data_IF_934748261199
#
_entry.id   IF_934748261199
#
_cell.length_a   1.000
_cell.length_b   1.000
_cell.length_c   1.000
_cell.angle_alpha   90.00
_cell.angle_beta   90.00
_cell.angle_gamma   90.00
#
_symmetry.space_group_name_H-M   'P 1'
#
loop_
_entity.id
_entity.type
_entity.pdbx_description
1 polymer ?
#
# COMPACT_ATOMS: atom_id res chain seq x y z
N UNK A 1 10.79 17.17 -9.96
CA UNK A 1 11.22 17.43 -8.16
C UNK A 1 12.25 16.18 -7.47
N UNK A 2 12.99 17.00 -6.67
CA UNK A 2 14.12 15.95 -6.32
C UNK A 2 13.75 15.52 -5.05
N UNK A 3 14.69 13.89 -5.12
CA UNK A 3 14.35 13.07 -4.20
C UNK A 3 13.67 13.65 -2.21
N UNK A 4 14.74 14.62 -2.28
CA UNK A 4 14.44 15.35 -0.90
C UNK A 4 12.92 16.38 -1.06
N UNK A 5 12.49 16.63 -1.68
CA UNK A 5 11.21 17.51 -1.57
C UNK A 5 10.52 16.49 -1.92
N UNK A 6 10.27 15.27 -2.65
CA UNK A 6 8.87 14.42 -2.85
C UNK A 6 9.01 13.83 -0.85
N UNK A 7 10.19 13.55 -0.10
CA UNK A 7 10.28 13.18 1.04
C UNK A 7 8.96 14.00 1.82
N UNK A 8 9.68 15.23 1.72
CA UNK A 8 9.23 16.25 2.63
C UNK A 8 7.59 16.32 2.36
N UNK A 9 7.20 16.82 1.48
CA UNK A 9 5.67 16.69 0.66
C UNK A 9 5.24 15.08 1.02
N UNK A 10 5.56 14.07 0.80
CA UNK A 10 5.10 13.09 1.49
C UNK A 10 4.85 12.93 2.93
N UNK A 11 5.96 13.46 3.44
CA UNK A 11 5.58 13.16 4.89
C UNK A 11 4.15 14.55 5.15
N UNK A 12 4.15 15.47 4.86
CA UNK A 12 3.12 16.72 5.03
C UNK A 12 1.81 15.71 4.66
N UNK A 13 1.75 15.31 3.47
CA UNK A 13 0.41 14.46 3.23
C UNK A 13 0.14 13.58 3.68
N UNK A 14 0.76 12.45 4.12
CA UNK A 14 0.66 11.45 5.20
C UNK A 14 -0.03 12.22 7.08
N UNK A 15 0.64 13.25 7.11
CA UNK A 15 0.11 13.82 8.67
C UNK A 15 -1.23 13.69 8.62
N UNK A 16 -1.89 14.31 7.43
CA UNK A 16 -3.09 14.37 7.11
C UNK A 16 -3.85 13.17 6.68
N UNK A 17 -5.24 12.63 6.29
CA UNK A 17 -5.31 11.55 6.15
C UNK A 17 -5.50 11.35 4.50
N UNK A 18 -4.88 12.14 4.05
CA UNK A 18 -4.49 11.43 2.35
C UNK A 18 -3.54 10.79 2.19
N UNK A 19 -3.82 10.02 1.22
CA UNK A 19 -2.62 9.33 0.47
C UNK A 19 -1.76 9.82 -0.57
N UNK A 20 -0.43 10.05 -0.42
CA UNK A 20 0.22 10.41 -1.32
C UNK A 20 0.57 9.36 -2.60
N UNK A 21 0.49 9.68 -3.86
CA UNK A 21 0.59 9.33 -4.99
C UNK A 21 1.67 9.88 -5.90
N UNK A 22 3.12 8.59 -5.88
CA UNK A 22 4.33 9.21 -6.45
C UNK A 22 4.19 8.57 -7.97
N UNK A 23 3.99 9.75 -8.94
CA UNK A 23 4.17 9.38 -10.27
C UNK A 23 5.84 9.86 -10.87
N UNK A 24 6.20 9.07 -12.02
CA UNK A 24 7.39 9.31 -12.93
C UNK A 24 7.99 8.17 -13.48
N UNK A 25 8.90 8.32 -14.22
CA UNK A 25 9.06 6.97 -14.94
C UNK A 25 9.55 6.21 -14.28
N UNK A 26 9.85 4.94 -15.11
CA UNK A 26 10.61 3.75 -14.50
C UNK A 26 12.02 3.64 -14.02
N UNK A 27 12.44 3.55 -12.60
CA UNK A 27 13.48 3.45 -12.47
C UNK A 27 13.94 4.94 -11.24
N UNK A 28 13.31 5.61 -11.67
CA UNK A 28 13.53 6.96 -10.96
C UNK A 28 13.84 7.37 -9.58
N UNK A 29 13.77 6.00 -8.91
CA UNK A 29 13.73 6.53 -7.56
C UNK A 29 12.62 6.63 -6.58
N UNK A 30 11.34 5.95 -7.55
CA UNK A 30 10.09 6.13 -6.49
C UNK A 30 10.09 5.06 -4.69
N UNK A 31 10.76 4.20 -5.19
CA UNK A 31 10.76 3.08 -4.09
C UNK A 31 11.87 3.41 -3.19
N UNK A 32 12.68 3.67 -3.69
CA UNK A 32 14.01 4.63 -2.68
C UNK A 32 13.08 5.88 -1.55
N UNK A 33 12.78 6.67 -2.13
CA UNK A 33 12.14 7.68 -1.58
C UNK A 33 11.04 7.09 -0.50
N UNK A 34 10.19 6.14 -0.79
CA UNK A 34 9.28 5.49 0.01
C UNK A 34 10.32 4.66 1.20
N UNK A 35 11.45 3.92 0.41
CA UNK A 35 12.08 3.20 1.65
C UNK A 35 12.81 4.74 3.04
N UNK A 36 13.29 5.67 1.84
CA UNK A 36 13.41 6.71 3.44
C UNK A 36 12.40 7.37 4.02
N UNK A 37 11.17 7.09 3.63
CA UNK A 37 10.02 7.37 4.25
C UNK A 37 9.71 6.66 5.47
N UNK A 38 10.19 5.21 5.23
CA UNK A 38 9.93 4.26 6.01
C UNK A 38 11.03 4.43 6.88
N UNK A 39 12.17 4.68 7.00
CA UNK A 39 13.70 4.80 7.41
C UNK A 39 12.96 5.63 8.49
N UNK A 40 13.07 6.68 7.94
CA UNK A 40 12.40 7.96 8.92
C UNK A 40 11.13 8.12 9.88
N UNK A 41 10.25 7.54 9.29
CA UNK A 41 9.06 7.18 10.79
C UNK A 41 9.16 6.03 11.62
N UNK A 42 10.44 4.88 10.95
CA UNK A 42 10.61 3.86 12.64
C UNK A 42 10.97 3.93 13.55
N UNK A 43 11.56 5.68 13.57
CA UNK A 43 11.75 5.94 15.00
C UNK A 43 12.82 5.10 15.79
N UNK A 44 13.94 4.09 14.91
CA UNK A 44 14.59 3.22 15.42
C UNK A 44 14.22 1.80 15.41
N UNK A 45 12.73 1.46 15.16
CA UNK A 45 12.65 -0.12 15.71
C UNK A 45 13.14 -0.62 14.07
N UNK A 46 13.21 -1.82 14.42
CA UNK A 46 13.55 -2.90 13.36
C UNK A 46 12.47 -2.80 12.49
N UNK A 47 12.85 -2.13 10.58
CA UNK A 47 11.77 -2.54 9.91
C UNK A 47 11.90 -3.74 9.74
N UNK A 48 10.70 -4.23 9.36
CA UNK A 48 10.60 -6.23 8.90
C UNK A 48 9.52 -5.99 7.40
N UNK A 49 10.09 -6.20 6.49
CA UNK A 49 9.75 -6.48 4.99
C UNK A 49 8.61 -7.54 5.51
N UNK A 50 7.60 -6.85 4.57
CA UNK A 50 5.88 -8.36 4.65
C UNK A 50 5.69 -9.01 5.89
N UNK A 51 5.99 -8.16 6.93
CA UNK A 51 5.16 -8.57 8.30
C UNK A 51 4.22 -7.44 8.44
N UNK A 52 2.85 -8.85 8.22
CA UNK A 52 1.13 -8.70 8.53
C UNK A 52 1.04 -7.87 9.88
N UNK A 53 1.72 -8.26 11.03
CA UNK A 53 1.55 -7.92 12.77
C UNK A 53 2.75 -7.42 13.16
N UNK A 54 3.82 -6.36 13.05
CA UNK A 54 4.73 -6.14 14.03
C UNK A 54 4.49 -5.42 14.68
N UNK A 55 5.28 -6.07 16.04
CA UNK A 55 5.27 -6.02 17.76
C UNK A 55 5.33 -4.31 17.51
N UNK A 56 4.90 -4.00 18.71
CA UNK A 56 5.63 -2.57 19.11
C UNK A 56 6.87 -1.63 19.00
N UNK A 57 7.80 -2.89 19.24
CA UNK A 57 9.21 -2.56 18.99
C UNK A 57 9.63 -2.64 17.33
N UNK A 58 8.89 -3.01 16.28
CA UNK A 58 9.00 -3.10 14.75
C UNK A 58 8.41 -2.56 14.39
N UNK A 59 8.43 -2.16 12.77
CA UNK A 59 7.67 -1.30 12.16
C UNK A 59 7.97 -2.09 10.64
N UNK A 60 6.14 -2.23 10.34
CA UNK A 60 6.16 -3.18 8.96
C UNK A 60 6.50 -2.22 7.64
N UNK A 61 6.91 -3.28 6.41
CA UNK A 61 6.61 -2.45 5.56
C UNK A 61 6.28 -3.53 4.42
N UNK A 62 5.27 -2.87 3.86
CA UNK A 62 4.95 -4.80 2.40
C UNK A 62 4.48 -3.47 1.30
N UNK A 63 5.49 -4.35 0.38
CA UNK A 63 5.15 -3.76 -1.00
C UNK A 63 4.54 -4.30 -1.85
N UNK A 64 3.44 -3.88 -2.47
CA UNK A 64 2.68 -4.54 -3.50
C UNK A 64 3.42 -4.09 -4.82
N UNK A 65 3.65 -5.03 -5.86
CA UNK A 65 3.87 -5.14 -6.94
C UNK A 65 2.28 -5.16 -7.78
N UNK A 66 1.48 -4.27 -8.32
CA UNK A 66 -0.02 -4.26 -8.54
C UNK A 66 -0.35 -4.81 -9.37
N UNK A 67 0.51 -4.61 -10.58
CA UNK A 67 0.58 -5.33 -11.70
C UNK A 67 0.33 -6.80 -11.81
N UNK A 68 0.97 -7.39 -10.92
CA UNK A 68 1.25 -8.91 -10.81
C UNK A 68 0.10 -9.73 -10.11
N UNK A 69 -0.87 -8.66 -9.75
CA UNK A 69 -1.99 -9.26 -9.00
C UNK A 69 -3.31 -9.63 -10.01
N UNK A 70 -4.24 -10.20 -9.34
CA UNK A 70 -5.34 -10.77 -9.79
C UNK A 70 -6.19 -9.71 -8.48
N UNK A 71 -7.99 -9.55 -8.97
CA UNK A 71 -8.76 -9.03 -7.89
C UNK A 71 -8.89 -10.22 -6.43
N UNK A 72 -8.90 -11.56 -6.50
CA UNK A 72 -8.91 -12.74 -5.41
C UNK A 72 -7.59 -12.61 -4.82
N UNK A 73 -6.51 -12.03 -5.26
CA UNK A 73 -5.32 -11.96 -4.52
C UNK A 73 -5.38 -10.57 -3.02
N UNK A 74 -6.51 -9.47 -3.47
CA UNK A 74 -6.48 -8.42 -2.78
C UNK A 74 -7.80 -8.84 -2.28
N UNK A 75 -9.13 -9.14 -2.89
CA UNK A 75 -10.08 -9.04 -1.83
C UNK A 75 -10.53 -9.94 -1.67
N UNK A 76 -9.83 -11.29 -1.36
CA UNK A 76 -10.14 -12.29 -0.62
C UNK A 76 -10.97 -13.42 -1.71
N UNK A 77 -11.53 -14.15 -0.86
CA UNK A 77 -11.96 -15.44 -1.62
C UNK A 77 -13.47 -15.32 -0.94
N UNK A 78 -14.72 -15.76 -2.07
CA UNK A 78 -15.90 -15.62 -1.05
C UNK A 78 -15.90 -16.71 -0.10
N UNK A 79 -16.69 -16.86 0.69
CA UNK A 79 -17.01 -18.02 1.70
C UNK A 79 -18.08 -17.85 2.30
N UNK A 80 -19.08 -18.54 2.90
CA UNK A 80 -20.44 -18.78 3.73
C UNK A 80 -19.90 -19.33 5.24
N UNK A 81 -20.36 -17.97 5.75
CA UNK A 81 -19.94 -18.99 7.22
C UNK A 81 -20.91 -19.41 7.82
N UNK A 82 -20.94 -19.93 9.24
CA UNK A 82 -21.90 -20.94 9.90
C UNK A 82 -22.84 -20.39 10.30
N UNK A 83 -23.02 -18.57 10.22
CA UNK A 83 -24.37 -18.11 10.33
C UNK A 83 -24.93 -18.02 8.71
N UNK A 84 -24.47 -18.43 7.87
CA UNK A 84 -25.41 -18.17 6.48
C UNK A 84 -24.69 -17.13 6.01
N UNK A 85 -23.68 -15.97 6.41
CA UNK A 85 -23.29 -14.65 6.00
C UNK A 85 -22.35 -15.24 4.91
N UNK A 86 -22.01 -14.35 4.00
CA UNK A 86 -21.57 -14.14 2.89
C UNK A 86 -20.34 -13.51 3.53
N UNK A 87 -19.07 -13.89 4.05
CA UNK A 87 -17.68 -13.16 4.15
C UNK A 87 -16.52 -13.34 3.26
N UNK A 88 -15.57 -13.02 3.04
CA UNK A 88 -13.83 -13.07 2.34
C UNK A 88 -13.11 -13.24 3.25
N UNK A 89 -12.80 -14.51 2.75
CA UNK A 89 -11.16 -15.25 3.18
C UNK A 89 -10.05 -14.42 2.78
N UNK A 90 -9.18 -13.62 3.51
CA UNK A 90 -8.29 -12.86 3.00
C UNK A 90 -6.94 -13.98 2.38
N UNK A 91 -6.46 -13.67 1.19
CA UNK A 91 -5.17 -14.40 0.89
C UNK A 91 -4.13 -13.54 0.63
N UNK A 92 -3.38 -13.65 1.98
CA UNK A 92 -2.02 -13.08 1.70
C UNK A 92 -1.65 -11.96 2.78
N UNK A 93 -0.85 -10.97 2.05
CA UNK A 93 -0.68 -9.84 2.86
C UNK A 93 -0.96 -9.02 3.58
N UNK A 94 -1.83 -8.32 3.77
CA UNK A 94 -2.13 -7.04 4.14
C UNK A 94 -2.35 -7.15 5.68
N UNK A 95 -1.95 -6.05 5.89
CA UNK A 95 -1.62 -5.87 7.61
C UNK A 95 -3.25 -6.20 8.26
N UNK A 96 -2.53 -6.61 9.61
CA UNK A 96 -3.80 -6.75 10.55
C UNK A 96 -3.23 -6.19 11.81
N UNK A 97 -2.65 -5.42 11.82
CA UNK A 97 -2.41 -4.55 13.53
C UNK A 97 -0.63 -4.63 13.20
N UNK A 98 0.09 -3.34 14.47
CA UNK A 98 1.13 -2.49 14.57
C UNK A 98 0.76 -1.44 13.99
N UNK A 99 2.30 -0.96 13.31
CA UNK A 99 2.69 0.21 12.58
C UNK A 99 3.12 -0.06 11.69
N UNK A 100 2.91 0.30 10.39
CA UNK A 100 3.88 0.08 9.54
C UNK A 100 2.96 0.93 8.00
N UNK A 101 3.91 0.70 6.98
CA UNK A 101 3.70 1.68 5.22
C UNK A 101 3.06 0.37 4.20
N UNK A 102 1.79 0.53 4.27
CA UNK A 102 1.76 -0.56 2.33
C UNK A 102 2.05 0.41 1.64
N UNK A 103 2.75 -0.12 0.71
CA UNK A 103 3.30 0.54 -0.39
C UNK A 103 2.62 -0.32 -1.66
N UNK A 104 1.44 0.43 -2.61
CA UNK A 104 1.07 0.34 -3.90
C UNK A 104 1.76 0.44 -4.95
N UNK A 105 2.95 -0.51 -5.47
CA UNK A 105 3.74 0.15 -6.32
C UNK A 105 3.14 -0.26 -8.26
N UNK A 106 3.31 0.74 -9.16
CA UNK A 106 2.56 0.14 -10.07
C UNK A 106 1.17 0.13 -10.55
N UNK A 107 0.66 1.19 -9.73
CA UNK A 107 -0.86 1.16 -9.31
C UNK A 107 -1.53 1.69 -10.89
N UNK A 108 -1.04 2.27 -11.77
CA UNK A 108 -1.19 2.59 -13.18
C UNK A 108 -1.20 1.65 -14.25
N UNK A 109 -0.21 0.72 -13.58
CA UNK A 109 -0.46 -0.89 -14.42
C UNK A 109 -1.12 -2.05 -14.36
N UNK A 110 -1.68 -1.56 -13.12
CA UNK A 110 -2.72 -2.67 -12.54
C UNK A 110 -4.07 -2.99 -13.57
N UNK A 111 -4.89 -4.19 -13.66
CA UNK A 111 -5.79 -4.31 -13.54
C UNK A 111 -6.88 -3.66 -13.26
N UNK A 112 -7.76 -3.27 -13.74
CA UNK A 112 -9.03 -2.25 -13.39
C UNK A 112 -9.75 -2.50 -12.18
N UNK A 113 -10.00 -3.91 -11.90
CA UNK A 113 -10.36 -4.56 -10.95
C UNK A 113 -9.50 -4.18 -9.67
N UNK A 114 -8.13 -4.19 -9.80
CA UNK A 114 -7.25 -4.03 -8.73
C UNK A 114 -7.01 -2.72 -8.22
N UNK A 115 -7.35 -1.89 -9.46
CA UNK A 115 -7.27 -0.41 -9.16
C UNK A 115 -8.53 -0.30 -8.58
N UNK A 116 -10.02 -0.53 -8.58
CA UNK A 116 -11.12 -0.71 -8.14
C UNK A 116 -10.80 -1.22 -6.50
N UNK A 117 -10.45 -2.03 -6.04
CA UNK A 117 -10.32 -2.87 -4.74
C UNK A 117 -9.45 -1.55 -3.73
N UNK A 118 -8.43 -1.38 -4.48
CA UNK A 118 -7.24 -0.24 -3.83
C UNK A 118 -7.93 0.97 -3.65
N UNK A 119 -8.97 1.30 -4.87
CA UNK A 119 -9.45 2.65 -4.83
C UNK A 119 -10.69 2.70 -3.48
N UNK A 120 -10.73 1.53 -2.89
CA UNK A 120 -11.78 1.50 -2.22
C UNK A 120 -10.93 1.42 -0.74
N UNK A 121 -10.21 0.63 -0.60
CA UNK A 121 -8.95 1.08 0.46
C UNK A 121 -8.70 1.80 0.79
N UNK A 122 -8.35 2.95 0.13
CA UNK A 122 -7.70 4.44 -0.11
C UNK A 122 -9.05 5.00 0.29
N UNK A 123 -10.34 4.61 0.10
CA UNK A 123 -11.63 5.79 0.10
C UNK A 123 -12.44 5.54 1.98
N UNK A 124 -12.23 4.27 1.72
CA UNK A 124 -13.03 4.08 2.77
C UNK A 124 -12.44 3.03 4.54
N UNK A 125 -10.87 2.91 3.78
CA UNK A 125 -9.99 1.86 4.89
C UNK A 125 -10.14 0.52 4.83
N UNK A 126 -10.63 0.27 4.15
CA UNK A 126 -11.47 -1.21 4.10
C UNK A 126 -11.49 -1.92 2.60
N UNK A 127 -11.47 -3.41 2.58
CA UNK A 127 -11.96 -3.96 0.96
C UNK A 127 -13.10 -4.85 1.79
N UNK A 128 -14.14 -5.00 1.53
CA UNK A 128 -15.03 -5.89 2.27
C UNK A 128 -15.17 -6.44 3.69
N UNK A 129 -14.88 -7.28 4.41
CA UNK A 129 -14.60 -7.40 5.64
C UNK A 129 -13.26 -7.05 5.97
N UNK A 130 -12.83 -6.64 5.23
CA UNK A 130 -11.24 -6.25 5.83
C UNK A 130 -11.47 -4.86 6.05
N UNK A 131 -10.59 -4.39 7.49
CA UNK A 131 -10.26 -3.21 7.82
C UNK A 131 -8.55 -2.67 8.50
N UNK A 132 -8.29 -1.76 7.52
CA UNK A 132 -6.76 -1.40 7.56
C UNK A 132 -6.81 -0.80 8.88
N UNK A 133 -5.76 -1.72 9.58
CA UNK A 133 -5.44 -1.26 11.03
C UNK A 133 -4.90 0.27 11.16
N UNK A 134 -5.06 1.30 11.89
CA UNK A 134 -5.07 2.47 11.99
C UNK A 134 -3.66 2.90 11.98
N UNK A 135 -2.96 1.85 12.71
CA UNK A 135 -1.38 2.36 12.18
C UNK A 135 -0.64 2.07 10.97
N UNK A 136 -0.89 1.45 10.07
CA UNK A 136 -0.58 1.78 8.96
C UNK A 136 -0.91 2.98 8.23
N UNK A 137 -0.10 3.50 6.94
CA UNK A 137 -0.33 4.77 6.06
C UNK A 137 0.07 3.43 4.41
N UNK A 138 -1.14 4.25 3.87
CA UNK A 138 -1.06 3.97 2.52
C UNK A 138 0.14 5.01 1.61
N UNK A 139 1.46 4.29 1.03
CA UNK A 139 1.75 5.51 -0.07
C UNK A 139 1.08 4.26 -1.42
N UNK A 140 1.01 5.30 -2.71
CA UNK A 140 0.84 4.74 -4.15
C UNK A 140 1.83 5.07 -4.92
N UNK A 141 2.35 4.53 -5.92
CA UNK A 141 3.44 4.90 -6.93
C UNK A 141 2.54 4.10 -8.24
N UNK A 142 3.17 5.03 -9.40
CA UNK A 142 3.03 4.69 -10.78
C UNK A 142 3.72 5.44 -12.08
N UNK A 143 3.64 4.85 -13.01
CA UNK A 143 3.77 5.56 -14.10
C UNK A 143 3.07 6.69 -14.95
N UNK A 144 3.27 7.73 -15.26
CA UNK A 144 2.74 8.82 -15.98
C UNK A 144 2.29 7.74 -17.32
N UNK A 145 1.47 8.25 -18.07
CA UNK A 145 0.98 7.79 -19.47
C UNK A 145 2.15 7.67 -20.73
N UNK A 146 2.74 8.93 -20.20
CA UNK A 146 3.79 9.47 -21.22
C UNK A 146 4.93 8.61 -20.80
N UNK A 147 5.28 8.48 -19.57
CA UNK A 147 6.57 7.66 -19.39
C UNK A 147 5.96 5.69 -19.77
N UNK A 148 5.13 5.79 -20.09
CA UNK A 148 4.57 4.23 -20.29
C UNK A 148 4.85 4.25 -21.98
N UNK A 149 4.49 5.35 -23.00
CA UNK A 149 4.44 5.30 -23.88
C UNK A 149 5.83 4.86 -24.66
N UNK A 150 6.66 4.83 -23.65
CA UNK A 150 8.41 4.69 -24.45
C UNK A 150 8.34 3.08 -24.28
N UNK A 151 7.71 2.11 -23.29
CA UNK A 151 7.96 1.18 -22.80
C UNK A 151 7.29 0.03 -24.49
#
# INVERSE_FOLDING_TARGET
>A
MKPSQALLMMKSVLKGSNTPFLLGGTGIGKSAIVRSYVDSVSEGREVLVDEINPTAKQFGFIDFRLSLYESVDLGGLPYIDDENQQKRAFLGNLPIGGEGVLFFDEYAQAHNSIQAICGQLLYEGKIGDYVLPKGWKVICAGNRATDRAGS
#
